data_IF_637689495509
#
_entry.id   IF_637689495509
#
_cell.length_a   1.000
_cell.length_b   1.000
_cell.length_c   1.000
_cell.angle_alpha   90.00
_cell.angle_beta   90.00
_cell.angle_gamma   90.00
#
_symmetry.space_group_name_H-M   'P 1'
#
loop_
_entity.id
_entity.type
_entity.pdbx_description
1 polymer ?
#
# COMPACT_ATOMS: atom_id res chain seq x y z
N UNK A 1 -57.22 1.59 35.02
CA UNK A 1 -56.49 0.28 35.23
C UNK A 1 -55.38 0.62 34.32
N UNK A 2 -54.48 1.74 34.29
CA UNK A 2 -53.50 1.99 33.32
C UNK A 2 -52.11 1.09 33.84
N UNK A 3 -51.95 0.59 32.15
CA UNK A 3 -50.50 -0.51 32.60
C UNK A 3 -49.66 0.62 31.82
N UNK A 4 -49.05 1.25 32.33
CA UNK A 4 -47.59 1.77 31.47
C UNK A 4 -46.86 0.85 31.21
N UNK A 5 -46.31 1.28 29.64
CA UNK A 5 -44.92 0.25 29.31
C UNK A 5 -44.22 0.87 29.34
N UNK A 6 -43.34 0.64 29.84
CA UNK A 6 -41.73 1.08 30.25
C UNK A 6 -40.85 0.46 28.51
N UNK A 7 -41.19 1.69 27.63
CA UNK A 7 -39.73 0.67 26.83
C UNK A 7 -38.31 0.93 27.29
N UNK A 8 -37.72 0.14 27.06
CA UNK A 8 -36.03 -0.05 27.77
C UNK A 8 -35.10 0.01 26.81
N UNK A 9 -34.90 1.51 25.70
CA UNK A 9 -34.03 1.57 24.61
C UNK A 9 -32.49 1.42 24.96
N UNK A 10 -32.13 -0.48 24.68
CA UNK A 10 -30.91 -0.55 25.26
C UNK A 10 -29.68 0.26 24.10
N UNK A 11 -28.93 1.47 24.40
CA UNK A 11 -27.93 2.07 23.38
C UNK A 11 -26.98 1.01 23.29
N UNK A 12 -27.20 -0.24 22.17
CA UNK A 12 -25.82 -0.51 22.01
C UNK A 12 -24.57 0.51 21.82
N UNK A 13 -23.82 0.47 23.10
CA UNK A 13 -22.27 1.72 22.39
C UNK A 13 -21.65 0.37 21.75
N UNK A 14 -21.90 0.14 20.41
CA UNK A 14 -20.72 -0.19 19.75
C UNK A 14 -19.34 0.51 20.23
N UNK A 15 -18.57 0.27 21.02
CA UNK A 15 -17.11 0.56 21.15
C UNK A 15 -16.42 0.02 19.66
N UNK A 16 -16.06 0.92 18.66
CA UNK A 16 -14.82 0.33 17.79
C UNK A 16 -13.63 0.18 17.95
N UNK A 17 -13.37 -0.51 18.88
CA UNK A 17 -12.04 -1.14 18.95
C UNK A 17 -11.13 -0.71 17.98
N UNK A 18 -10.76 0.14 17.93
CA UNK A 18 -9.18 0.33 16.78
C UNK A 18 -8.25 -0.64 17.45
N UNK A 19 -8.38 -2.03 16.94
CA UNK A 19 -7.52 -2.43 17.36
C UNK A 19 -6.21 -2.30 16.84
N UNK A 20 -5.45 -0.98 17.58
CA UNK A 20 -3.42 -1.24 17.49
C UNK A 20 -3.07 -2.53 17.17
N UNK A 21 -2.28 -2.54 15.80
CA UNK A 21 -1.59 -3.63 15.43
C UNK A 21 -0.61 -3.86 16.75
N UNK A 22 -0.55 -5.28 17.36
CA UNK A 22 -0.25 -5.77 18.30
C UNK A 22 1.74 -5.56 17.96
N UNK A 23 2.59 -4.72 18.83
CA UNK A 23 3.74 -4.57 18.60
C UNK A 23 4.48 -5.65 18.94
N UNK A 24 5.45 -5.84 18.82
CA UNK A 24 6.36 -7.06 18.68
C UNK A 24 7.04 -6.84 20.01
N UNK A 25 7.40 -5.62 20.00
CA UNK A 25 8.70 -4.40 21.35
C UNK A 25 7.97 -3.45 21.55
N UNK A 26 8.26 -2.75 22.03
CA UNK A 26 8.04 -1.38 22.55
C UNK A 26 7.78 -0.37 21.64
N UNK A 27 6.62 0.58 21.54
CA UNK A 27 7.00 1.60 20.67
C UNK A 27 6.33 2.67 21.74
N UNK A 28 7.01 2.94 22.67
CA UNK A 28 6.32 4.33 23.56
C UNK A 28 5.90 5.66 23.40
N UNK A 29 7.32 5.85 22.61
CA UNK A 29 7.61 7.27 22.80
C UNK A 29 7.42 8.06 21.02
N UNK A 30 6.43 9.15 21.45
CA UNK A 30 6.26 9.18 19.94
C UNK A 30 6.86 10.60 19.41
N UNK A 31 7.85 9.91 18.23
CA UNK A 31 8.82 10.27 17.40
C UNK A 31 8.69 11.62 16.93
N UNK A 32 9.90 13.01 17.23
CA UNK A 32 9.63 14.41 16.64
C UNK A 32 9.11 14.29 15.55
N UNK A 33 7.51 15.21 15.19
CA UNK A 33 7.17 15.52 14.15
C UNK A 33 7.87 16.75 13.07
N UNK A 34 9.21 16.84 13.89
CA UNK A 34 10.17 17.53 12.67
C UNK A 34 10.71 16.80 11.75
N UNK A 35 10.84 15.60 11.64
CA UNK A 35 11.70 14.57 11.05
C UNK A 35 10.86 13.59 10.69
N UNK A 36 9.63 13.71 10.85
CA UNK A 36 8.99 12.97 10.59
C UNK A 36 7.32 13.35 10.25
N UNK A 37 6.41 12.60 8.94
CA UNK A 37 5.61 12.74 8.15
C UNK A 37 4.41 11.83 9.24
N UNK A 38 3.24 12.13 9.68
CA UNK A 38 2.29 11.10 10.35
C UNK A 38 2.70 10.74 11.55
N UNK A 39 2.41 9.62 11.90
CA UNK A 39 2.46 9.10 13.51
C UNK A 39 3.43 8.20 13.23
N UNK A 40 4.62 8.31 14.15
CA UNK A 40 5.42 7.25 13.90
C UNK A 40 6.29 7.36 15.83
N UNK A 41 6.00 6.16 16.72
CA UNK A 41 6.24 5.60 17.79
C UNK A 41 7.73 4.93 17.50
N UNK A 42 8.62 5.14 18.83
CA UNK A 42 10.26 4.44 19.01
C UNK A 42 10.16 4.20 20.03
N UNK A 43 11.21 3.22 20.16
CA UNK A 43 11.66 2.98 21.63
C UNK A 43 13.26 2.64 21.43
N UNK A 44 14.17 2.31 21.73
CA UNK A 44 15.35 2.48 21.65
C UNK A 44 15.34 1.36 22.61
N UNK A 45 16.06 0.03 22.02
CA UNK A 45 15.93 -0.99 22.50
C UNK A 45 17.03 -1.60 23.59
N UNK A 46 18.24 -1.30 22.76
CA UNK A 46 19.31 -1.52 22.71
C UNK A 46 20.36 -0.62 23.00
N UNK A 47 21.33 0.35 23.67
CA UNK A 47 22.22 1.35 23.23
C UNK A 47 23.61 0.93 24.23
N UNK A 48 24.48 0.90 22.94
CA UNK A 48 26.16 0.73 23.32
C UNK A 48 27.10 1.55 23.01
N UNK A 49 28.21 1.51 23.28
CA UNK A 49 29.44 2.48 23.17
C UNK A 49 29.27 2.03 21.20
N UNK A 50 28.80 1.37 20.78
CA UNK A 50 29.21 0.81 19.24
C UNK A 50 27.86 0.64 18.41
N UNK A 51 26.67 0.48 18.62
CA UNK A 51 25.54 0.42 18.40
C UNK A 51 24.06 0.09 18.97
N UNK A 52 22.93 1.01 18.17
CA UNK A 52 21.67 0.96 18.74
C UNK A 52 20.96 -0.10 18.19
N UNK A 53 19.55 -0.18 19.08
CA UNK A 53 18.92 -0.68 18.56
C UNK A 53 17.52 -0.38 18.52
N UNK A 54 16.77 0.25 17.51
CA UNK A 54 15.52 1.04 17.97
C UNK A 54 14.46 -0.04 17.28
N UNK A 55 13.21 0.39 18.01
CA UNK A 55 12.08 -0.14 17.35
C UNK A 55 11.04 0.56 16.77
N UNK A 56 10.74 1.09 15.72
CA UNK A 56 9.59 1.86 15.01
C UNK A 56 8.82 1.46 14.46
N UNK A 57 7.55 1.91 15.15
CA UNK A 57 5.69 1.79 14.50
C UNK A 57 5.62 2.99 13.84
N UNK A 58 5.49 2.84 12.42
CA UNK A 58 4.83 3.55 11.54
C UNK A 58 3.58 3.36 11.19
N UNK A 59 2.37 4.06 11.94
CA UNK A 59 0.95 4.00 11.83
C UNK A 59 1.03 4.18 9.69
N UNK A 60 -0.33 3.78 9.31
CA UNK A 60 -0.49 3.96 7.57
C UNK A 60 0.04 5.16 6.98
N UNK A 61 0.80 5.43 6.57
CA UNK A 61 1.18 6.38 5.58
C UNK A 61 2.27 7.57 6.50
N UNK A 62 2.78 7.11 7.40
CA UNK A 62 3.38 7.69 8.50
C UNK A 62 5.03 7.49 7.71
N UNK A 63 6.11 8.44 7.43
CA UNK A 63 7.08 8.19 7.26
C UNK A 63 8.22 9.79 8.05
N UNK A 64 9.98 9.09 7.78
CA UNK A 64 10.87 9.54 8.27
C UNK A 64 10.53 10.90 7.34
N UNK A 65 11.91 11.78 7.43
CA UNK A 65 12.43 12.27 6.75
C UNK A 65 13.60 11.73 5.87
N UNK A 66 13.77 12.20 4.83
CA UNK A 66 16.08 11.48 3.90
C UNK A 66 16.45 12.31 5.04
N UNK A 67 17.39 11.22 5.70
CA UNK A 67 18.24 11.51 6.14
C UNK A 67 19.32 10.20 5.92
N UNK A 68 20.83 10.65 6.62
CA UNK A 68 21.43 9.49 6.16
C UNK A 68 22.90 9.28 7.88
N UNK A 69 23.25 8.28 7.77
CA UNK A 69 23.99 7.81 8.87
C UNK A 69 25.35 8.10 8.63
N UNK A 70 26.13 9.22 9.17
CA UNK A 70 27.44 9.33 8.90
C UNK A 70 28.39 8.20 9.44
N UNK A 71 29.07 7.82 8.43
CA UNK A 71 30.12 6.74 8.60
C UNK A 71 29.68 5.24 9.16
N UNK A 72 28.26 5.48 9.63
CA UNK A 72 27.57 4.32 9.86
C UNK A 72 26.69 3.73 9.32
N UNK A 73 26.69 2.01 9.25
CA UNK A 73 25.56 1.44 8.73
C UNK A 73 24.41 1.41 9.34
N UNK A 74 23.42 1.00 8.54
CA UNK A 74 22.33 0.64 9.39
C UNK A 74 21.67 -0.97 8.83
N UNK A 75 21.14 -1.73 9.62
CA UNK A 75 20.35 -2.18 9.14
C UNK A 75 18.95 -2.23 9.76
N UNK A 76 17.75 -2.34 8.63
CA UNK A 76 16.12 -2.06 9.09
C UNK A 76 15.40 -3.84 8.41
N UNK A 77 14.95 -3.94 9.40
CA UNK A 77 13.83 -5.22 9.57
C UNK A 77 12.74 -5.02 9.83
N UNK A 78 11.40 -5.75 8.70
CA UNK A 78 10.33 -5.04 8.82
C UNK A 78 9.51 -6.56 9.89
N UNK A 79 9.11 -6.24 11.08
CA UNK A 79 8.57 -7.12 12.09
C UNK A 79 7.57 -7.57 11.66
N UNK A 80 6.75 -6.55 11.43
CA UNK A 80 4.89 -6.99 10.98
C UNK A 80 4.47 -5.35 10.17
N UNK A 81 3.55 -6.20 9.31
CA UNK A 81 2.76 -5.19 8.54
C UNK A 81 3.78 -4.44 6.98
N UNK A 82 4.04 -4.13 6.28
CA UNK A 82 4.38 -3.42 5.17
C UNK A 82 4.67 -1.87 4.90
N UNK A 83 6.09 -1.95 4.74
CA UNK A 83 6.92 -0.79 4.60
C UNK A 83 7.23 0.26 3.33
N UNK A 84 7.87 0.95 3.01
CA UNK A 84 8.39 1.24 1.67
C UNK A 84 10.20 1.59 2.88
N UNK A 85 10.39 1.85 1.26
CA UNK A 85 11.68 2.10 2.00
C UNK A 85 12.75 2.75 0.65
N UNK A 86 13.81 3.49 0.64
CA UNK A 86 14.02 3.91 -0.58
C UNK A 86 15.68 4.89 -0.39
N UNK A 87 16.47 4.56 -1.13
CA UNK A 87 17.68 5.45 -1.02
C UNK A 87 17.82 6.34 -2.26
N UNK A 88 18.49 7.80 -2.47
CA UNK A 88 18.38 8.44 -3.40
C UNK A 88 18.86 8.34 -4.51
N UNK A 89 18.21 8.60 -5.17
CA UNK A 89 18.51 8.20 -7.05
C UNK A 89 17.76 6.51 -6.78
N UNK A 90 17.49 6.27 -6.20
CA UNK A 90 17.51 4.45 -6.59
C UNK A 90 15.38 4.17 -6.42
N UNK A 91 14.92 3.60 -6.98
CA UNK A 91 13.28 2.96 -6.75
C UNK A 91 13.22 3.07 -5.57
N UNK A 92 12.09 3.24 -5.10
CA UNK A 92 11.17 2.59 -3.98
C UNK A 92 11.10 1.29 -3.78
N UNK A 93 11.48 0.50 -2.81
CA UNK A 93 11.06 -0.43 -3.00
C UNK A 93 9.66 -0.61 -1.65
N UNK A 94 8.77 -1.86 -2.00
CA UNK A 94 8.00 -2.32 -0.85
C UNK A 94 8.61 -3.68 -0.31
N UNK A 95 8.36 -3.28 1.10
CA UNK A 95 9.40 -4.35 2.39
C UNK A 95 7.74 -5.07 3.17
N UNK A 96 8.10 -6.38 3.43
CA UNK A 96 7.21 -7.07 3.54
C UNK A 96 7.75 -7.94 5.51
N UNK A 97 6.84 -8.20 6.29
CA UNK A 97 7.12 -8.67 7.05
C UNK A 97 8.31 -9.86 6.62
N UNK A 98 9.70 -10.04 7.68
CA UNK A 98 10.87 -11.06 7.51
C UNK A 98 11.80 -10.07 6.48
N UNK A 99 11.53 -9.11 5.88
CA UNK A 99 12.47 -8.53 4.51
C UNK A 99 13.45 -7.47 5.26
N UNK A 100 15.02 -7.78 5.07
CA UNK A 100 15.82 -6.95 5.23
C UNK A 100 16.64 -6.40 4.82
N UNK A 101 17.13 -5.22 4.95
CA UNK A 101 17.25 -4.10 3.89
C UNK A 101 18.98 -3.39 4.73
N UNK A 102 19.74 -3.27 4.44
CA UNK A 102 21.01 -2.94 4.70
C UNK A 102 21.72 -1.44 4.24
N UNK A 103 21.76 -0.38 4.57
CA UNK A 103 22.28 0.95 4.12
C UNK A 103 23.71 1.15 4.43
N UNK A 104 24.39 1.18 3.59
CA UNK A 104 25.46 1.64 3.54
C UNK A 104 25.92 2.90 4.57
N UNK A 105 27.38 2.87 4.69
CA UNK A 105 27.76 3.99 5.28
C UNK A 105 27.17 5.75 4.46
N UNK A 106 26.69 6.95 4.99
CA UNK A 106 26.85 8.17 4.48
C UNK A 106 25.68 7.65 3.26
N UNK A 107 24.81 6.94 3.14
CA UNK A 107 23.20 7.06 2.10
C UNK A 107 22.53 7.57 2.24
N UNK A 108 21.70 8.30 1.31
CA UNK A 108 20.53 9.28 2.12
C UNK A 108 19.02 7.94 1.61
N UNK A 109 18.90 8.09 2.66
CA UNK A 109 17.70 7.39 2.35
C UNK A 109 16.08 8.25 3.27
N UNK A 110 15.15 7.03 3.55
CA UNK A 110 13.68 7.21 4.12
C UNK A 110 12.97 5.70 4.04
N UNK A 111 12.45 5.77 5.14
CA UNK A 111 11.05 4.72 5.40
C UNK A 111 10.07 5.04 6.10
N UNK A 112 9.02 4.02 5.98
CA UNK A 112 7.68 4.59 6.85
C UNK A 112 6.62 3.43 5.87
N UNK A 113 5.73 3.33 6.84
CA UNK A 113 4.11 2.49 6.39
C UNK A 113 3.78 2.35 5.34
N UNK A 114 3.14 1.33 4.42
CA UNK A 114 1.94 2.28 3.34
C UNK A 114 0.90 2.95 3.65
N UNK A 115 0.29 3.47 2.43
CA UNK A 115 -0.80 4.09 2.83
C UNK A 115 -1.88 3.23 3.16
N UNK A 116 -2.05 1.73 3.18
CA UNK A 116 -2.76 0.90 3.75
C UNK A 116 -2.09 -0.08 4.50
N UNK A 117 -0.97 -0.14 5.24
CA UNK A 117 -0.69 -0.68 6.57
C UNK A 117 0.04 0.46 7.18
N UNK A 118 0.14 -0.46 8.71
CA UNK A 118 0.79 0.26 9.61
C UNK A 118 2.33 -0.58 9.35
N UNK A 119 3.60 -0.82 9.82
CA UNK A 119 4.33 -1.18 9.81
C UNK A 119 5.86 -1.22 11.03
N UNK A 120 5.52 -1.83 11.46
CA UNK A 120 6.92 -2.37 12.81
C UNK A 120 8.08 -2.67 12.26
N UNK A 121 8.67 -1.57 12.45
CA UNK A 121 10.45 -2.03 12.01
C UNK A 121 11.34 -2.27 13.08
N UNK A 122 12.76 -2.89 12.99
CA UNK A 122 13.61 -2.71 14.21
C UNK A 122 14.61 -2.07 13.36
N UNK A 123 15.65 -1.22 14.02
CA UNK A 123 16.79 -0.83 12.91
C UNK A 123 17.68 -0.96 14.32
N UNK A 124 18.75 -1.54 13.68
CA UNK A 124 20.05 -1.55 13.95
C UNK A 124 20.93 -1.17 13.48
N UNK A 125 21.83 0.19 14.22
CA UNK A 125 22.42 1.09 13.48
C UNK A 125 23.98 1.38 14.33
N UNK A 126 24.93 1.28 13.37
CA UNK A 126 26.72 1.56 14.05
C UNK A 126 26.42 2.62 15.00
N UNK A 127 27.15 3.13 15.73
CA UNK A 127 27.46 4.02 16.36
C UNK A 127 28.66 4.49 16.51
N UNK A 128 29.00 5.41 15.71
CA UNK A 128 30.35 6.17 15.30
C UNK A 128 30.93 7.28 16.38
N UNK A 129 31.91 7.35 17.16
CA UNK A 129 32.52 8.44 17.73
C UNK A 129 32.60 9.67 17.61
N UNK A 130 31.87 10.55 18.33
CA UNK A 130 32.48 11.90 17.62
C UNK A 130 31.38 12.20 16.34
N UNK A 131 30.39 11.44 15.94
CA UNK A 131 29.22 11.72 14.66
C UNK A 131 27.91 11.94 15.46
N UNK A 132 27.23 12.28 14.52
CA UNK A 132 25.98 12.18 14.71
C UNK A 132 25.02 11.07 14.12
N UNK A 133 24.51 10.15 15.01
CA UNK A 133 23.64 9.26 14.32
C UNK A 133 23.19 9.06 13.55
N UNK A 134 22.53 10.52 13.20
CA UNK A 134 21.82 10.44 12.05
C UNK A 134 21.50 12.18 11.62
N UNK A 135 21.77 12.35 10.61
CA UNK A 135 21.61 13.61 9.83
C UNK A 135 20.19 13.78 9.04
N UNK A 136 19.60 14.70 9.72
CA UNK A 136 18.31 14.84 8.96
C UNK A 136 17.77 15.92 7.69
N UNK A 137 17.48 15.54 6.53
CA UNK A 137 17.38 16.63 5.66
C UNK A 137 16.01 16.42 5.56
N UNK A 138 15.59 16.94 4.50
CA UNK A 138 14.16 17.48 3.93
C UNK A 138 13.13 16.32 3.64
N UNK A 139 11.60 16.66 4.76
CA UNK A 139 10.93 15.84 4.45
C UNK A 139 10.12 15.23 3.07
N UNK A 140 10.41 13.66 3.51
CA UNK A 140 9.66 12.85 1.85
C UNK A 140 8.17 13.70 1.39
N UNK A 141 7.98 14.48 -0.13
CA UNK A 141 6.94 14.75 -0.18
C UNK A 141 5.86 13.77 -0.32
N UNK A 142 4.31 14.38 -0.17
CA UNK A 142 3.55 13.31 -0.56
C UNK A 142 3.55 12.74 -2.51
N UNK A 143 4.29 13.38 -3.22
CA UNK A 143 4.43 12.88 -4.39
C UNK A 143 5.33 12.16 -4.12
N UNK A 144 6.88 12.09 -3.67
CA UNK A 144 7.32 11.09 -3.42
C UNK A 144 7.32 9.71 -2.63
N UNK A 145 6.45 9.80 -1.75
CA UNK A 145 5.71 9.19 -1.13
C UNK A 145 4.97 8.23 -1.71
N UNK A 146 3.87 8.94 -2.70
CA UNK A 146 2.76 8.37 -3.82
C UNK A 146 3.02 7.64 -5.21
N UNK A 147 4.70 8.14 -5.41
CA UNK A 147 5.01 8.03 -6.54
C UNK A 147 5.17 5.94 -6.81
N UNK A 148 4.68 5.89 -8.43
CA UNK A 148 4.67 3.96 -7.95
C UNK A 148 5.87 3.25 -7.37
N UNK A 149 6.04 2.24 -7.00
CA UNK A 149 6.88 1.30 -6.70
C UNK A 149 7.60 0.91 -8.25
N UNK A 150 8.85 0.75 -8.28
CA UNK A 150 9.69 0.25 -9.67
C UNK A 150 8.96 -0.27 -10.35
N UNK A 151 9.35 0.83 -11.30
CA UNK A 151 8.51 0.40 -12.65
C UNK A 151 9.30 -1.11 -13.80
N UNK A 152 10.68 -0.77 -13.11
CA UNK A 152 10.77 -2.51 -13.92
C UNK A 152 10.45 -3.47 -13.29
N UNK A 153 9.64 -3.40 -12.56
CA UNK A 153 9.05 -4.74 -12.28
C UNK A 153 7.00 -4.69 -11.97
N UNK A 154 6.50 -4.22 -12.97
CA UNK A 154 5.49 -3.63 -12.58
C UNK A 154 4.84 -4.99 -14.19
N UNK A 155 3.85 -5.22 -13.70
CA UNK A 155 2.95 -6.23 -14.46
C UNK A 155 1.77 -5.33 -15.06
N UNK A 156 1.81 -5.00 -16.60
CA UNK A 156 0.92 -4.33 -17.28
C UNK A 156 0.31 -5.49 -18.47
N UNK A 157 -1.04 -5.61 -18.54
CA UNK A 157 -1.92 -6.45 -19.60
C UNK A 157 -2.91 -5.80 -20.11
N UNK A 158 -3.72 -6.79 -20.68
CA UNK A 158 -5.20 -6.39 -20.95
C UNK A 158 -5.88 -7.52 -20.65
N UNK A 159 -6.85 -7.96 -19.99
CA UNK A 159 -7.53 -9.26 -20.21
C UNK A 159 -8.77 -9.13 -20.92
N UNK A 160 -8.29 -9.94 -22.15
CA UNK A 160 -9.56 -10.01 -23.37
C UNK A 160 -10.37 -10.92 -22.85
N UNK A 161 -11.37 -10.78 -22.52
CA UNK A 161 -12.67 -11.86 -22.51
C UNK A 161 -13.98 -11.58 -23.18
N UNK A 162 -14.31 -13.02 -23.62
CA UNK A 162 -15.97 -12.93 -24.08
C UNK A 162 -16.40 -13.61 -23.23
N UNK A 163 -17.77 -13.51 -23.08
CA UNK A 163 -18.26 -13.65 -22.28
C UNK A 163 -19.82 -14.62 -23.14
N UNK A 164 -20.26 -15.78 -23.09
CA UNK A 164 -21.54 -15.80 -23.01
C UNK A 164 -22.86 -14.87 -23.08
N UNK A 165 -23.54 -15.28 -24.20
CA UNK A 165 -24.85 -13.79 -23.88
C UNK A 165 -25.26 -14.36 -23.00
N UNK A 166 -25.89 -15.51 -22.71
CA UNK A 166 -26.85 -16.09 -21.28
C UNK A 166 -26.46 -15.43 -20.15
N UNK A 167 -25.14 -15.40 -19.79
CA UNK A 167 -24.26 -15.04 -18.63
C UNK A 167 -23.84 -13.84 -18.64
N UNK A 168 -24.19 -12.79 -19.36
CA UNK A 168 -23.46 -11.69 -19.48
C UNK A 168 -24.13 -11.33 -18.23
N UNK A 169 -25.44 -10.74 -17.51
CA UNK A 169 -25.33 -9.80 -16.62
C UNK A 169 -24.90 -10.66 -15.38
N UNK A 170 -24.96 -12.17 -15.06
CA UNK A 170 -24.40 -12.44 -13.84
C UNK A 170 -22.78 -12.51 -13.77
N UNK A 171 -21.88 -12.46 -14.76
CA UNK A 171 -20.76 -12.72 -15.04
C UNK A 171 -20.30 -10.67 -14.81
N UNK A 172 -21.08 -9.94 -15.21
CA UNK A 172 -20.84 -8.13 -14.87
C UNK A 172 -21.22 -7.98 -13.58
N UNK A 173 -21.89 -8.65 -13.02
CA UNK A 173 -22.18 -8.49 -11.06
C UNK A 173 -20.65 -9.15 -10.79
N UNK A 174 -20.33 -10.51 -10.84
CA UNK A 174 -19.72 -10.85 -10.06
C UNK A 174 -17.61 -10.25 -10.72
N UNK A 175 -17.57 -9.55 -11.90
CA UNK A 175 -16.73 -9.24 -12.12
C UNK A 175 -16.51 -7.77 -11.79
N UNK A 176 -17.85 -6.60 -11.08
CA UNK A 176 -17.69 -5.77 -10.49
C UNK A 176 -17.52 -5.56 -9.16
N UNK A 177 -17.50 -6.52 -8.63
CA UNK A 177 -17.51 -7.05 -7.09
C UNK A 177 -15.96 -7.15 -6.80
N UNK A 178 -15.34 -7.68 -7.95
CA UNK A 178 -13.72 -8.46 -7.86
C UNK A 178 -13.03 -7.46 -7.87
N UNK A 179 -13.04 -6.99 -9.32
CA UNK A 179 -12.58 -5.13 -9.39
C UNK A 179 -12.53 -4.44 -8.27
N UNK A 180 -13.67 -4.02 -7.97
CA UNK A 180 -13.46 -2.98 -6.50
C UNK A 180 -12.81 -3.53 -5.13
N UNK A 181 -12.98 -4.94 -4.92
CA UNK A 181 -12.16 -5.14 -3.57
C UNK A 181 -10.86 -5.69 -3.82
N UNK A 182 -10.35 -5.63 -5.32
CA UNK A 182 -9.13 -6.14 -5.21
C UNK A 182 -8.63 -4.70 -5.42
N UNK A 183 -8.70 -3.54 -6.13
CA UNK A 183 -8.14 -2.23 -6.16
C UNK A 183 -8.52 -1.79 -4.42
N UNK A 184 -9.54 -1.67 -3.58
CA UNK A 184 -9.63 -1.38 -2.16
C UNK A 184 -8.89 -2.07 -1.80
N UNK A 185 -8.71 -3.34 -1.40
CA UNK A 185 -8.24 -4.28 -0.40
C UNK A 185 -6.32 -4.95 -1.12
N UNK A 186 -6.54 -4.47 -2.13
CA UNK A 186 -5.20 -5.18 -2.55
C UNK A 186 -4.01 -3.83 -2.56
N UNK A 187 -3.06 -3.97 -2.09
CA UNK A 187 -1.75 -2.85 -2.39
C UNK A 187 -1.18 -3.05 -3.54
N UNK A 188 -0.95 -4.44 -3.96
CA UNK A 188 -0.20 -4.44 -5.39
C UNK A 188 -1.22 -4.48 -6.66
N UNK A 189 -2.71 -4.21 -6.24
CA UNK A 189 -3.01 -4.03 -7.64
C UNK A 189 -3.46 -2.84 -7.43
N UNK A 190 -2.52 -1.96 -8.62
CA UNK A 190 -2.88 -0.62 -8.81
C UNK A 190 -3.73 -0.22 -9.94
N UNK A 191 -4.36 -1.27 -11.06
CA UNK A 191 -5.50 -1.11 -11.50
C UNK A 191 -6.32 -1.68 -11.88
N UNK A 192 -7.33 -1.95 -11.79
CA UNK A 192 -8.28 -3.14 -12.50
C UNK A 192 -9.23 -2.15 -12.82
N UNK A 193 -9.31 -1.63 -14.43
CA UNK A 193 -10.30 -1.13 -15.04
C UNK A 193 -11.11 -1.85 -16.40
N UNK A 194 -12.10 -2.56 -15.92
CA UNK A 194 -13.05 -3.13 -16.67
C UNK A 194 -13.84 -2.53 -17.68
N UNK A 195 -13.83 -2.72 -19.00
CA UNK A 195 -14.49 -1.72 -20.05
C UNK A 195 -15.48 -3.14 -20.62
N UNK A 196 -16.68 -2.91 -21.21
CA UNK A 196 -17.36 -3.00 -21.85
C UNK A 196 -17.73 -2.71 -23.34
N UNK A 197 -17.33 -3.36 -24.63
CA UNK A 197 -17.14 -2.99 -25.94
C UNK A 197 -18.71 -2.46 -26.18
N UNK A 198 -19.17 -1.32 -26.42
CA UNK A 198 -20.26 -0.64 -26.85
C UNK A 198 -20.78 -0.96 -28.03
N UNK A 199 -20.05 -2.09 -29.26
CA UNK A 199 -20.36 -2.62 -30.80
C UNK A 199 -21.12 -3.72 -29.78
N UNK A 200 -20.53 -4.70 -29.08
CA UNK A 200 -20.58 -5.89 -28.41
C UNK A 200 -20.54 -6.15 -27.08
N UNK A 201 -21.77 -6.02 -26.26
CA UNK A 201 -21.64 -6.47 -25.07
C UNK A 201 -21.41 -7.73 -24.56
N UNK A 202 -20.90 -8.77 -25.14
CA UNK A 202 -20.39 -9.98 -24.57
C UNK A 202 -18.65 -9.58 -24.47
N UNK A 203 -18.35 -9.12 -25.28
CA UNK A 203 -16.27 -8.23 -25.32
C UNK A 203 -16.44 -7.66 -23.82
N UNK A 204 -15.54 -7.94 -23.43
CA UNK A 204 -15.05 -7.39 -21.90
C UNK A 204 -13.50 -7.51 -22.01
N UNK A 205 -12.96 -6.26 -21.59
CA UNK A 205 -11.42 -5.42 -21.90
C UNK A 205 -11.32 -4.95 -20.26
N UNK A 206 -10.22 -5.70 -19.67
CA UNK A 206 -9.80 -5.36 -18.41
C UNK A 206 -8.00 -4.36 -18.48
N UNK A 207 -8.12 -3.40 -18.07
CA UNK A 207 -6.55 -2.97 -17.62
C UNK A 207 -5.96 -3.34 -17.05
N UNK A 208 -5.37 -4.32 -16.81
CA UNK A 208 -4.80 -4.96 -15.38
C UNK A 208 -3.33 -3.74 -15.00
N UNK A 209 -2.98 -3.55 -14.11
CA UNK A 209 -1.65 -2.74 -13.78
C UNK A 209 -1.58 -3.92 -11.93
N UNK A 210 -0.30 -4.17 -12.17
CA UNK A 210 0.04 -4.82 -10.70
C UNK A 210 1.66 -4.13 -10.15
N UNK A 211 2.02 -4.12 -9.74
CA UNK A 211 2.90 -3.54 -8.84
C UNK A 211 4.41 -4.39 -8.84
N UNK A 212 4.23 -5.42 -9.15
CA UNK A 212 5.02 -6.50 -9.33
C UNK A 212 4.65 -7.64 -10.08
N UNK A 213 5.27 -8.85 -10.05
CA UNK A 213 5.05 -9.90 -9.90
C UNK A 213 4.36 -11.10 -8.86
N UNK A 214 5.11 -10.83 -8.01
CA UNK A 214 4.64 -11.17 -6.66
C UNK A 214 3.28 -10.60 -6.12
N UNK A 215 2.95 -9.06 -6.14
CA UNK A 215 1.85 -8.99 -6.17
C UNK A 215 0.77 -9.57 -7.03
N UNK A 216 0.91 -9.89 -8.19
CA UNK A 216 -0.11 -10.57 -9.12
C UNK A 216 -0.20 -12.08 -8.50
N UNK A 217 0.79 -12.73 -8.23
CA UNK A 217 0.70 -13.89 -7.33
C UNK A 217 0.20 -14.03 -6.22
N UNK A 218 0.07 -12.79 -5.34
CA UNK A 218 -1.06 -12.68 -4.25
C UNK A 218 -2.29 -12.80 -4.75
N UNK A 219 -2.49 -11.65 -5.67
CA UNK A 219 -4.11 -11.14 -6.04
C UNK A 219 -4.44 -12.90 -6.86
N UNK A 220 -3.69 -13.74 -7.55
CA UNK A 220 -4.36 -14.89 -7.67
C UNK A 220 -4.50 -16.19 -6.54
N UNK A 221 -4.36 -15.56 -5.23
CA UNK A 221 -5.03 -16.42 -4.06
C UNK A 221 -5.38 -15.86 -3.39
N UNK A 222 -5.99 -14.27 -3.15
CA UNK A 222 -7.17 -14.07 -2.59
C UNK A 222 -8.55 -14.51 -2.55
N UNK A 223 -9.44 -14.82 -1.41
CA UNK A 223 -10.72 -15.25 -2.00
C UNK A 223 -11.63 -14.85 -2.88
N UNK A 224 -11.40 -13.23 -2.85
CA UNK A 224 -12.34 -12.79 -3.93
C UNK A 224 -11.81 -12.95 -5.46
N UNK A 225 -10.82 -13.02 -5.77
CA UNK A 225 -10.59 -13.89 -6.84
C UNK A 225 -10.82 -15.16 -7.06
N UNK A 226 -10.72 -15.88 -5.93
CA UNK A 226 -10.98 -17.04 -6.36
C UNK A 226 -12.49 -17.54 -6.06
N UNK A 227 -13.17 -16.46 -5.91
CA UNK A 227 -15.07 -16.52 -6.06
C UNK A 227 -15.12 -16.45 -7.68
N UNK A 228 -14.36 -15.28 -7.96
CA UNK A 228 -14.57 -14.72 -9.25
C UNK A 228 -14.51 -15.59 -10.12
N UNK A 229 -13.18 -16.29 -10.13
CA UNK A 229 -12.40 -17.19 -11.20
C UNK A 229 -13.35 -18.52 -11.19
N UNK A 230 -13.68 -19.48 -10.28
CA UNK A 230 -14.36 -20.21 -9.96
C UNK A 230 -15.84 -20.30 -10.20
N UNK A 231 -16.22 -18.74 -9.81
CA UNK A 231 -17.64 -18.42 -10.19
C UNK A 231 -17.92 -18.40 -11.80
N UNK A 232 -17.07 -17.83 -12.14
CA UNK A 232 -17.25 -17.10 -13.83
C UNK A 232 -16.61 -18.28 -14.71
N UNK A 233 -15.70 -18.94 -14.51
CA UNK A 233 -15.24 -20.17 -15.33
C UNK A 233 -16.18 -20.86 -16.53
N UNK A 234 -17.63 -20.86 -16.11
CA UNK A 234 -18.17 -21.58 -17.28
C UNK A 234 -19.41 -20.11 -17.97
N UNK A 235 -18.88 -19.20 -17.47
CA UNK A 235 -19.26 -18.10 -18.28
C UNK A 235 -18.52 -17.26 -19.63
N UNK A 236 -17.13 -17.68 -19.60
CA UNK A 236 -16.29 -17.78 -20.43
C UNK A 236 -15.68 -18.02 -21.76
N UNK A 237 -16.20 -17.91 -22.70
CA UNK A 237 -16.11 -18.03 -23.66
C UNK A 237 -14.90 -18.31 -24.73
N UNK A 238 -14.02 -16.81 -24.26
CA UNK A 238 -12.93 -17.14 -24.37
C UNK A 238 -12.13 -16.47 -23.67
N UNK A 239 -10.79 -16.09 -23.16
CA UNK A 239 -9.85 -15.46 -22.16
C UNK A 239 -8.42 -15.14 -23.01
N UNK A 240 -7.90 -14.22 -22.84
CA UNK A 240 -6.59 -14.29 -23.48
C UNK A 240 -6.28 -13.06 -22.29
N UNK A 241 -5.06 -13.04 -22.43
CA UNK A 241 -4.01 -12.33 -21.00
C UNK A 241 -2.92 -11.43 -21.73
N UNK A 242 -2.98 -11.16 -22.82
CA UNK A 242 -1.67 -10.44 -23.68
C UNK A 242 -1.04 -9.18 -22.69
N UNK A 243 0.68 -9.70 -22.30
CA UNK A 243 1.63 -8.49 -21.72
C UNK A 243 1.36 -7.36 -22.40
N UNK A 244 1.84 -5.87 -22.26
CA UNK A 244 1.80 -5.01 -22.75
C UNK A 244 3.12 -4.12 -22.07
N UNK A 245 3.66 -3.63 -22.78
CA UNK A 245 4.79 -3.24 -22.29
C UNK A 245 4.32 -1.15 -22.49
N UNK A 246 4.02 -0.66 -21.11
CA UNK A 246 3.81 0.52 -21.59
C UNK A 246 4.63 1.74 -22.23
N UNK A 247 4.44 2.46 -23.46
CA UNK A 247 5.34 3.06 -23.95
C UNK A 247 6.20 4.81 -23.44
N UNK A 248 5.48 4.98 -22.58
CA UNK A 248 5.21 6.28 -21.55
C UNK A 248 4.75 6.33 -20.25
N UNK A 249 5.94 5.64 -19.58
CA UNK A 249 5.35 4.77 -18.12
C UNK A 249 4.73 6.19 -17.23
N UNK A 250 5.99 7.11 -17.59
CA UNK A 250 5.39 8.63 -16.90
C UNK A 250 4.22 9.35 -16.89
N UNK A 251 3.50 8.93 -18.14
CA UNK A 251 2.47 9.35 -18.60
C UNK A 251 1.27 8.65 -17.54
N UNK A 252 1.41 7.96 -17.02
CA UNK A 252 0.71 7.07 -16.07
C UNK A 252 0.54 7.97 -15.03
N UNK A 253 1.85 7.72 -14.36
CA UNK A 253 1.56 9.15 -13.17
C UNK A 253 1.11 10.42 -13.32
N UNK A 254 1.11 11.03 -14.58
CA UNK A 254 -0.08 12.36 -14.68
C UNK A 254 -1.45 11.76 -15.01
N UNK A 255 -1.85 10.76 -15.15
CA UNK A 255 -3.14 10.27 -15.46
C UNK A 255 -4.02 10.19 -14.05
N UNK A 256 -3.33 9.26 -13.00
CA UNK A 256 -3.81 9.08 -11.98
C UNK A 256 -3.48 10.57 -11.08
N UNK A 257 -2.76 11.20 -11.08
CA UNK A 257 -2.78 12.77 -10.45
C UNK A 257 -4.10 13.75 -10.88
N UNK A 258 -4.44 13.64 -12.78
CA UNK A 258 -5.33 14.23 -12.85
C UNK A 258 -6.91 13.91 -12.76
N UNK A 259 -7.05 12.69 -12.40
CA UNK A 259 -8.55 12.02 -12.13
C UNK A 259 -8.46 12.77 -10.83
N UNK A 260 -7.55 12.70 -9.74
CA UNK A 260 -7.60 12.45 -8.48
C UNK A 260 -7.76 14.18 -8.10
N UNK A 261 -7.35 15.40 -9.00
CA UNK A 261 -7.59 16.83 -8.55
C UNK A 261 -9.04 16.50 -9.75
N UNK A 262 -9.48 16.13 -10.49
CA UNK A 262 -10.56 16.50 -11.33
C UNK A 262 -11.85 15.67 -9.90
N UNK A 263 -11.63 14.69 -9.19
CA UNK A 263 -12.33 14.37 -8.21
C UNK A 263 -12.54 15.48 -7.14
N UNK A 264 -11.26 16.12 -6.95
CA UNK A 264 -11.68 17.29 -5.85
C UNK A 264 -12.00 18.46 -6.68
N UNK A 265 -12.21 18.93 -7.48
CA UNK A 265 -12.76 20.21 -8.23
C UNK A 265 -14.50 19.53 -8.43
N UNK A 266 -14.77 18.82 -8.20
CA UNK A 266 -16.35 18.10 -8.30
C UNK A 266 -17.09 18.15 -6.67
N UNK A 267 -16.03 17.31 -6.34
CA UNK A 267 -16.58 18.09 -4.38
C UNK A 267 -16.65 19.35 -3.65
N UNK A 268 -15.89 20.08 -4.28
CA UNK A 268 -16.40 21.71 -4.35
C UNK A 268 -17.04 22.42 -4.87
N UNK A 269 -17.95 21.77 -5.74
CA UNK A 269 -19.16 22.31 -6.51
C UNK A 269 -20.30 22.12 -6.14
N UNK A 270 -20.23 21.06 -5.15
CA UNK A 270 -22.06 20.55 -4.33
C UNK A 270 -22.38 21.43 -2.78
N UNK A 271 -21.41 21.97 -2.73
CA UNK A 271 -21.61 23.28 -1.69
C UNK A 271 -21.85 24.64 -1.76
#
# INVERSE_FOLDING_TARGET
MNRLLSLVLSILLTSILTTRAQTIFPADMQAPAAFNTGKVHISVLSHSEHQMTTNFLFERGSRNSWHFHPNATQVLMVLSGEAYYQEEGKPKQLLRRGDVVTTAPNVRHWNGATPWSDAECMTVSDIVPGEQHAVQLRKVTDEEFASPLSRENMIVRIAEIEVYPQYLQEYLAIAREVDRLSVEREPGVICLFPMQSAEDSTQIRILEIYASDDAYQQHLKTEHFQHYKQGTLHMVKSLRLPTMQPLDPETMIKIFTKIRLHNAVYQTRQF
#
